data_IF_255561951271
#
_entry.id   IF_255561951271
#
_cell.length_a   1.000
_cell.length_b   1.000
_cell.length_c   1.000
_cell.angle_alpha   90.00
_cell.angle_beta   90.00
_cell.angle_gamma   90.00
#
_symmetry.space_group_name_H-M   'P 1'
#
loop_
_entity.id
_entity.type
_entity.pdbx_description
1 polymer ?
#
# COMPACT_ATOMS: atom_id res chain seq x y z
N UNK A 1 -43.96 -52.21 -7.13
CA UNK A 1 -45.27 -52.22 -7.17
C UNK A 1 -45.75 -51.46 -5.99
N UNK A 2 -46.67 -50.43 -5.84
CA UNK A 2 -48.10 -50.56 -6.37
C UNK A 2 -48.74 -50.21 -4.73
N UNK A 3 -49.86 -49.71 -4.37
CA UNK A 3 -50.62 -48.58 -4.58
C UNK A 3 -50.59 -47.51 -3.54
N UNK A 4 -51.41 -46.40 -3.53
CA UNK A 4 -52.18 -45.17 -3.93
C UNK A 4 -53.71 -45.91 -3.10
N UNK A 5 -54.08 -45.17 -1.82
CA UNK A 5 -55.00 -44.13 -2.47
C UNK A 5 -56.35 -44.34 -1.03
N UNK A 6 -56.84 -43.13 -1.43
CA UNK A 6 -58.39 -43.08 -0.57
C UNK A 6 -58.64 -41.63 0.40
N UNK A 7 -58.71 -40.44 0.20
CA UNK A 7 -59.26 -39.99 0.99
C UNK A 7 -61.22 -39.85 1.27
N UNK A 8 -62.14 -39.53 2.10
CA UNK A 8 -63.22 -38.70 1.84
C UNK A 8 -63.28 -37.60 2.51
N UNK A 9 -63.75 -36.51 2.24
CA UNK A 9 -64.58 -35.06 2.82
C UNK A 9 -65.49 -35.54 3.66
N UNK A 10 -65.27 -34.21 4.58
CA UNK A 10 -66.13 -32.94 4.91
C UNK A 10 -67.32 -33.37 5.87
N UNK A 11 -67.78 -32.13 6.84
CA UNK A 11 -68.20 -30.60 6.78
C UNK A 11 -68.03 -29.94 7.66
N UNK A 12 -68.24 -28.57 6.35
CA UNK A 12 -68.14 -27.30 7.23
C UNK A 12 -69.05 -27.30 8.29
N UNK A 13 -68.77 -26.04 9.76
CA UNK A 13 -69.40 -25.59 10.01
C UNK A 13 -68.54 -23.97 10.07
N UNK A 14 -68.72 -22.87 9.93
CA UNK A 14 -68.84 -21.74 9.81
C UNK A 14 -69.50 -21.19 11.25
N UNK A 15 -68.46 -19.88 11.76
CA UNK A 15 -68.88 -19.11 12.79
C UNK A 15 -67.50 -17.93 12.75
N UNK A 16 -67.65 -16.85 12.41
CA UNK A 16 -66.95 -15.82 12.46
C UNK A 16 -67.40 -15.32 13.88
N UNK A 17 -66.80 -15.04 14.73
CA UNK A 17 -66.69 -13.72 15.77
C UNK A 17 -65.27 -13.57 16.23
N UNK A 18 -65.33 -12.10 15.72
CA UNK A 18 -64.55 -10.87 15.78
C UNK A 18 -64.50 -11.17 17.31
N UNK A 19 -63.14 -11.19 18.15
CA UNK A 19 -63.00 -10.12 19.38
C UNK A 19 -61.79 -9.56 19.17
N UNK A 20 -61.76 -8.09 19.30
CA UNK A 20 -60.42 -7.24 19.30
C UNK A 20 -60.25 -6.91 20.62
N UNK A 21 -58.66 -7.18 21.59
CA UNK A 21 -57.85 -6.86 21.98
C UNK A 21 -56.74 -7.28 22.33
N UNK A 22 -56.04 -6.04 22.61
CA UNK A 22 -55.05 -6.46 23.10
C UNK A 22 -53.41 -6.46 22.56
N UNK A 23 -53.12 -5.30 22.43
CA UNK A 23 -52.30 -4.58 21.63
C UNK A 23 -50.85 -5.11 22.70
N UNK A 24 -49.50 -5.81 22.49
CA UNK A 24 -48.08 -5.46 22.96
C UNK A 24 -47.46 -6.30 21.80
N UNK A 25 -47.01 -5.79 20.11
CA UNK A 25 -45.94 -5.68 19.47
C UNK A 25 -44.88 -5.30 20.46
N UNK A 26 -44.10 -6.17 21.35
CA UNK A 26 -43.15 -6.10 21.83
C UNK A 26 -41.50 -5.69 20.82
N UNK A 27 -41.19 -4.36 20.61
CA UNK A 27 -40.68 -3.76 19.67
C UNK A 27 -39.26 -4.38 20.51
N UNK A 28 -38.98 -5.66 19.95
CA UNK A 28 -36.95 -5.56 20.10
C UNK A 28 -36.40 -4.32 19.59
N UNK A 29 -36.27 -3.68 20.35
CA UNK A 29 -35.08 -2.21 19.71
C UNK A 29 -33.97 -3.34 20.12
N UNK A 30 -33.08 -3.59 18.71
CA UNK A 30 -32.29 -3.68 18.90
C UNK A 30 -31.11 -2.73 19.02
N UNK A 31 -31.16 -2.49 19.90
CA UNK A 31 -30.00 -1.21 20.54
C UNK A 31 -28.46 -2.54 20.01
N UNK A 32 -28.43 -2.44 18.71
CA UNK A 32 -27.20 -2.13 18.57
C UNK A 32 -25.84 -1.76 19.05
N UNK A 33 -24.82 -2.57 20.24
CA UNK A 33 -23.97 -1.83 20.67
C UNK A 33 -22.79 -1.55 19.60
N UNK A 34 -23.58 0.25 18.83
CA UNK A 34 -22.53 0.85 18.22
C UNK A 34 -21.55 1.10 19.38
N UNK A 35 -20.30 0.53 19.80
CA UNK A 35 -18.96 1.05 19.87
C UNK A 35 -18.80 2.38 19.94
N UNK A 36 -19.41 3.43 20.53
CA UNK A 36 -18.99 4.25 20.18
C UNK A 36 -17.65 4.66 20.57
N UNK A 37 -16.88 4.78 18.93
CA UNK A 37 -14.92 4.87 19.08
C UNK A 37 -15.13 6.00 20.02
N UNK A 38 -14.23 6.61 21.31
CA UNK A 38 -13.86 7.42 21.81
C UNK A 38 -12.50 8.29 21.12
N UNK A 39 -12.86 9.42 20.87
CA UNK A 39 -12.13 10.51 20.62
C UNK A 39 -11.05 10.70 21.78
N UNK A 40 -9.63 10.13 22.07
CA UNK A 40 -8.39 11.14 22.92
C UNK A 40 -7.18 11.65 22.19
N UNK A 41 -7.02 12.51 22.41
CA UNK A 41 -6.19 13.54 22.26
C UNK A 41 -6.45 13.76 20.30
N UNK A 42 -7.35 14.05 19.95
CA UNK A 42 -7.64 14.15 19.19
C UNK A 42 -8.18 13.31 18.00
N UNK A 43 -7.78 11.78 18.58
CA UNK A 43 -7.35 10.63 17.65
C UNK A 43 -8.74 9.31 18.30
N UNK A 44 -9.38 8.86 17.09
CA UNK A 44 -9.81 7.44 17.59
C UNK A 44 -9.40 6.82 18.08
N UNK A 45 -9.87 6.02 19.27
CA UNK A 45 -9.23 4.95 20.25
C UNK A 45 -9.51 3.48 20.15
N UNK A 46 -9.18 2.61 19.91
CA UNK A 46 -7.94 2.84 19.29
C UNK A 46 -7.56 3.28 17.71
N UNK A 47 -7.14 3.92 17.13
CA UNK A 47 -6.34 4.31 15.93
C UNK A 47 -5.57 3.24 15.35
N UNK A 48 -6.74 2.53 14.19
CA UNK A 48 -5.29 1.06 13.81
C UNK A 48 -5.40 2.08 12.59
N UNK A 49 -3.76 1.59 12.55
CA UNK A 49 -2.66 1.09 11.38
C UNK A 49 -2.89 0.07 10.57
N UNK A 50 -2.09 -0.18 9.33
CA UNK A 50 -1.50 -1.37 8.79
C UNK A 50 -0.61 -0.96 7.52
N UNK A 51 0.43 -2.04 8.05
CA UNK A 51 1.88 -1.81 6.80
C UNK A 51 2.13 -3.45 7.23
N UNK A 52 3.90 -3.06 6.33
CA UNK A 52 4.04 -4.66 6.76
C UNK A 52 4.50 -5.66 7.49
N UNK A 53 4.92 -6.39 7.68
CA UNK A 53 5.24 -7.66 8.67
C UNK A 53 6.22 -6.98 9.31
N UNK A 54 6.40 -8.24 10.52
CA UNK A 54 7.13 -7.09 11.68
C UNK A 54 8.63 -7.56 11.90
N UNK A 55 8.96 -7.91 10.72
CA UNK A 55 10.43 -7.98 10.91
C UNK A 55 10.77 -6.54 9.40
N UNK A 56 10.42 -6.03 9.38
CA UNK A 56 10.78 -4.65 7.92
C UNK A 56 10.68 -3.48 8.39
N UNK A 57 11.46 -2.31 8.20
CA UNK A 57 11.96 -0.79 8.08
C UNK A 57 10.49 -0.61 8.22
N UNK A 58 9.77 -0.55 7.13
CA UNK A 58 8.32 -0.21 6.97
C UNK A 58 7.49 -0.14 8.32
N UNK A 59 7.38 -2.05 9.25
CA UNK A 59 7.40 -1.52 10.44
C UNK A 59 7.72 -0.70 11.66
N UNK A 60 8.90 -1.14 11.96
CA UNK A 60 9.83 -0.71 12.35
C UNK A 60 9.98 1.03 12.78
N UNK A 61 9.41 1.81 11.47
CA UNK A 61 9.49 3.40 11.90
C UNK A 61 7.91 3.61 12.21
N UNK A 62 7.15 2.83 11.59
CA UNK A 62 5.57 2.99 12.00
C UNK A 62 5.09 2.72 13.63
N UNK A 63 5.94 1.87 13.96
CA UNK A 63 5.86 1.19 15.47
C UNK A 63 6.59 2.58 16.25
N UNK A 64 7.73 2.82 15.97
CA UNK A 64 8.63 4.29 16.54
C UNK A 64 7.67 4.99 17.03
N UNK A 65 6.66 5.79 15.65
CA UNK A 65 6.01 7.16 15.37
C UNK A 65 4.48 6.42 16.21
N UNK A 66 4.04 5.50 15.98
CA UNK A 66 2.62 5.15 16.79
C UNK A 66 3.00 5.02 18.35
N UNK A 67 4.05 4.57 19.02
CA UNK A 67 4.80 4.57 20.27
C UNK A 67 4.69 6.23 20.40
N UNK A 68 5.16 7.18 20.10
CA UNK A 68 5.55 8.57 20.64
C UNK A 68 4.04 9.40 20.51
N UNK A 69 3.31 9.32 19.32
CA UNK A 69 2.12 9.65 19.19
C UNK A 69 0.96 9.05 20.46
N UNK A 70 1.21 8.14 20.67
CA UNK A 70 0.29 7.18 21.78
C UNK A 70 0.37 7.98 23.05
N UNK A 71 1.71 8.34 23.54
CA UNK A 71 2.67 9.11 24.42
C UNK A 71 2.33 10.18 24.25
N UNK A 72 1.89 11.31 23.06
CA UNK A 72 1.62 12.70 22.88
C UNK A 72 0.35 12.89 23.62
N UNK A 73 -0.58 11.54 22.80
CA UNK A 73 -2.03 11.91 23.02
C UNK A 73 -2.91 11.43 23.95
N UNK A 74 -2.19 10.18 24.31
CA UNK A 74 -3.08 9.21 25.19
C UNK A 74 -3.73 8.34 24.54
N UNK A 75 -4.27 8.40 23.17
CA UNK A 75 -4.56 7.48 22.06
C UNK A 75 -4.08 6.18 21.93
N UNK A 76 -4.78 5.46 21.63
CA UNK A 76 -4.08 3.93 21.40
C UNK A 76 -3.71 3.69 20.03
N UNK A 77 -2.84 3.67 19.64
CA UNK A 77 -2.28 3.37 18.23
C UNK A 77 -1.92 1.59 17.92
N UNK A 78 -2.92 0.86 17.46
CA UNK A 78 -2.94 0.09 16.87
C UNK A 78 -2.39 -0.58 15.54
N UNK A 79 -1.32 -1.24 15.65
CA UNK A 79 -0.16 -1.87 13.64
C UNK A 79 -1.14 -3.39 13.79
N UNK A 80 -1.83 -3.52 12.70
CA UNK A 80 -1.95 -4.45 12.01
C UNK A 80 -0.87 -4.89 10.69
N UNK A 81 -0.83 -5.83 10.14
CA UNK A 81 0.40 -6.30 9.37
C UNK A 81 -0.20 -7.40 8.48
N UNK A 82 0.31 -7.28 7.35
CA UNK A 82 0.21 -7.70 5.87
C UNK A 82 1.58 -7.83 5.17
N UNK A 83 2.08 -8.70 4.48
CA UNK A 83 3.02 -8.71 3.93
C UNK A 83 2.54 -8.84 2.10
N UNK A 84 1.11 -8.52 1.96
CA UNK A 84 0.68 -8.17 0.39
C UNK A 84 0.55 -7.11 0.31
N UNK A 85 0.23 -6.18 -0.66
CA UNK A 85 0.07 -4.67 -0.89
C UNK A 85 -1.89 -5.51 -0.91
N UNK A 86 -2.39 -6.02 -1.61
CA UNK A 86 -4.12 -6.73 -1.06
C UNK A 86 -4.58 -6.59 -0.09
N UNK A 87 -3.76 -6.75 1.13
CA UNK A 87 -3.99 -7.31 2.04
C UNK A 87 -3.89 -6.02 3.13
N UNK A 88 -2.81 -5.18 2.79
CA UNK A 88 -3.09 -3.83 3.32
C UNK A 88 -4.27 -3.06 2.89
N UNK A 89 -4.39 -3.15 1.65
CA UNK A 89 -5.60 -2.17 1.57
C UNK A 89 -6.43 -2.43 1.48
N UNK A 90 -7.00 -3.79 1.44
CA UNK A 90 -8.33 -4.66 2.07
C UNK A 90 -8.49 -4.14 3.62
N UNK A 91 -7.34 -4.47 4.51
CA UNK A 91 -7.41 -3.58 5.90
C UNK A 91 -8.20 -2.33 6.07
N UNK A 92 -7.30 -1.34 5.30
CA UNK A 92 -8.12 0.21 5.30
C UNK A 92 -9.87 -0.30 4.26
N UNK A 93 -9.97 -0.42 3.22
CA UNK A 93 -11.52 -0.66 2.99
C UNK A 93 -12.48 -1.56 3.72
N UNK A 94 -11.92 -2.21 4.43
CA UNK A 94 -13.03 -2.73 5.40
C UNK A 94 -13.58 -2.08 6.89
N UNK A 95 -12.37 -1.01 6.73
CA UNK A 95 -12.70 -0.47 8.03
C UNK A 95 -11.79 -0.73 9.41
N UNK A 96 -11.03 -2.51 8.87
CA UNK A 96 -10.15 -2.70 10.22
C UNK A 96 -9.07 -2.00 10.30
N UNK A 97 -8.61 -1.24 9.61
CA UNK A 97 -8.04 -0.30 9.64
C UNK A 97 -8.14 1.08 8.81
N UNK A 98 -7.48 2.58 9.68
CA UNK A 98 -8.14 3.73 9.33
C UNK A 98 -7.05 4.19 8.61
N UNK A 99 -5.48 3.73 8.87
CA UNK A 99 -4.74 4.37 8.24
C UNK A 99 -3.95 3.12 7.77
N UNK A 100 -2.85 3.48 6.29
CA UNK A 100 -1.56 2.60 5.94
C UNK A 100 -0.94 3.39 5.87
N UNK A 101 0.81 2.55 6.20
CA UNK A 101 1.86 2.81 5.40
C UNK A 101 1.93 2.00 4.64
N UNK A 102 2.01 2.72 3.33
CA UNK A 102 1.97 1.43 1.90
C UNK A 102 2.90 2.18 0.86
N UNK A 103 3.20 1.05 -0.09
CA UNK A 103 4.14 1.11 -0.48
C UNK A 103 3.21 1.77 -2.02
N UNK A 104 3.28 2.15 -3.00
CA UNK A 104 2.88 2.87 -4.30
C UNK A 104 1.32 1.58 -4.49
N UNK A 105 0.87 0.63 -3.82
CA UNK A 105 -0.70 0.53 -4.03
C UNK A 105 -1.37 1.25 -3.74
N UNK A 106 -1.51 2.39 -2.79
CA UNK A 106 -1.76 4.04 -2.58
C UNK A 106 -2.51 4.45 -3.95
N UNK A 107 -1.28 4.44 -4.80
CA UNK A 107 -1.53 4.59 -6.19
C UNK A 107 -2.12 3.30 -6.99
N UNK A 108 -1.78 2.45 -7.11
CA UNK A 108 -2.26 1.44 -7.90
C UNK A 108 -3.80 1.14 -7.76
N UNK A 109 -4.39 1.49 -5.91
CA UNK A 109 -5.72 1.00 -5.89
C UNK A 109 -6.73 2.55 -6.31
N UNK A 110 -6.26 4.10 -6.35
CA UNK A 110 -6.19 5.24 -6.75
C UNK A 110 -6.49 4.79 -8.24
N UNK A 111 -5.85 4.27 -9.23
CA UNK A 111 -5.77 4.58 -10.44
C UNK A 111 -6.61 3.08 -11.12
N UNK A 112 -7.11 2.14 -9.87
CA UNK A 112 -7.68 0.66 -10.33
C UNK A 112 -6.69 0.05 -11.34
N UNK A 113 -5.66 -0.14 -11.08
CA UNK A 113 -4.59 -0.76 -11.90
C UNK A 113 -3.93 -2.08 -11.18
N UNK A 114 -3.44 -2.88 -11.66
CA UNK A 114 -2.38 -4.30 -11.25
C UNK A 114 -3.63 -4.98 -10.48
N UNK A 115 -3.38 -5.59 -9.81
CA UNK A 115 -4.42 -6.61 -8.38
C UNK A 115 -5.64 -5.81 -8.41
N UNK A 116 -5.53 -4.67 -8.50
CA UNK A 116 -6.51 -3.24 -7.89
C UNK A 116 -7.79 -3.42 -9.12
N UNK A 117 -7.62 -3.80 -10.73
CA UNK A 117 -8.45 -4.31 -11.73
C UNK A 117 -9.20 -4.91 -11.68
N UNK A 118 -10.59 -5.43 -10.74
CA UNK A 118 -11.35 -6.56 -10.92
C UNK A 118 -12.93 -6.13 -10.12
N UNK A 119 -13.79 -7.02 -10.34
CA UNK A 119 -14.68 -6.77 -9.67
C UNK A 119 -15.03 -6.00 -8.50
N UNK A 120 -14.24 -6.90 -7.58
CA UNK A 120 -13.82 -6.65 -6.25
C UNK A 120 -13.67 -5.13 -5.73
N UNK A 121 -12.62 -4.79 -6.40
CA UNK A 121 -11.76 -3.27 -6.65
C UNK A 121 -12.32 -2.48 -7.36
N UNK A 122 -11.38 -2.39 -8.40
CA UNK A 122 -12.00 -1.30 -9.06
C UNK A 122 -10.83 0.58 -8.50
N UNK A 123 -11.10 1.43 -9.22
CA UNK A 123 -10.69 2.79 -8.58
C UNK A 123 -11.23 2.86 -7.48
N UNK A 124 -10.07 3.35 -6.56
CA UNK A 124 -10.17 3.42 -4.85
C UNK A 124 -10.41 5.01 -4.47
N UNK A 125 -10.83 5.51 -3.78
CA UNK A 125 -10.42 6.97 -3.41
C UNK A 125 -9.63 7.03 -2.57
N UNK A 126 -8.48 7.01 -2.46
CA UNK A 126 -7.13 6.91 -1.60
C UNK A 126 -6.05 8.35 -1.16
N UNK A 127 -6.47 8.33 -0.26
CA UNK A 127 -5.55 10.05 -0.12
C UNK A 127 -4.38 9.76 0.91
N UNK A 128 -3.48 10.67 0.10
CA UNK A 128 -1.89 10.92 0.87
C UNK A 128 -1.87 11.85 2.12
N UNK A 129 -1.62 11.12 3.08
CA UNK A 129 -1.35 11.63 4.52
C UNK A 129 -0.38 12.36 5.25
N UNK A 130 0.75 11.18 4.51
CA UNK A 130 2.58 11.87 5.25
C UNK A 130 2.79 11.15 3.98
N UNK A 131 4.42 11.67 3.65
CA UNK A 131 4.95 10.84 2.57
C UNK A 131 6.37 11.24 3.27
N UNK A 132 7.19 10.06 4.07
CA UNK A 132 8.83 10.02 4.00
C UNK A 132 8.77 9.11 2.86
N UNK A 133 10.15 9.60 2.56
CA UNK A 133 10.81 8.92 1.31
C UNK A 133 11.80 7.61 2.39
N UNK A 134 11.77 6.66 1.66
CA UNK A 134 12.52 5.37 1.45
C UNK A 134 13.74 4.92 0.84
N UNK A 135 14.92 4.57 1.50
CA UNK A 135 15.79 4.01 0.79
C UNK A 135 15.33 2.32 0.18
N UNK A 136 15.32 1.54 -0.71
CA UNK A 136 15.57 0.33 -0.85
C UNK A 136 16.66 -0.02 -1.76
N UNK A 137 17.28 -1.11 -1.27
CA UNK A 137 18.49 -1.82 -2.07
C UNK A 137 17.95 -3.00 -2.68
N UNK A 138 18.91 -3.62 -3.13
CA UNK A 138 18.89 -5.11 -3.87
C UNK A 138 20.18 -5.85 -3.18
N UNK A 139 20.25 -6.63 -2.50
CA UNK A 139 21.15 -7.70 -1.11
C UNK A 139 20.83 -9.19 -2.22
N UNK A 140 22.14 -9.90 -2.35
CA UNK A 140 22.63 -10.91 -2.89
C UNK A 140 23.92 -11.56 -2.01
N UNK A 141 23.66 -12.84 -2.17
CA UNK A 141 24.68 -13.94 -1.63
C UNK A 141 26.28 -12.84 -2.35
N UNK A 142 27.07 -12.83 -1.38
CA UNK A 142 28.03 -12.39 -1.92
C UNK A 142 29.25 -13.86 -2.86
N UNK A 143 28.76 -15.30 -2.64
CA UNK A 143 28.72 -16.27 -3.31
C UNK A 143 28.70 -16.39 -4.62
N UNK A 144 27.38 -15.60 -4.89
CA UNK A 144 27.19 -15.55 -6.31
C UNK A 144 27.76 -14.47 -7.13
N UNK A 145 28.44 -13.66 -6.71
CA UNK A 145 29.26 -12.86 -7.51
C UNK A 145 27.92 -11.44 -8.63
N UNK A 146 27.28 -11.05 -8.00
CA UNK A 146 26.36 -10.17 -8.44
C UNK A 146 26.61 -8.93 -7.89
N UNK A 147 27.72 -8.44 -9.00
CA UNK A 147 27.91 -7.02 -8.68
C UNK A 147 27.10 -5.85 -9.00
N UNK A 148 26.68 -6.18 -10.80
CA UNK A 148 25.67 -5.24 -11.06
C UNK A 148 24.15 -5.33 -11.83
N UNK A 149 23.43 -4.86 -11.63
CA UNK A 149 21.53 -5.18 -12.11
C UNK A 149 21.74 -5.92 -13.23
N UNK A 150 23.13 -5.68 -14.23
CA UNK A 150 22.92 -6.62 -15.28
C UNK A 150 23.14 -8.55 -15.35
N UNK A 151 23.65 -8.46 -13.93
CA UNK A 151 24.62 -9.92 -13.75
C UNK A 151 23.12 -10.39 -13.16
N UNK A 152 22.00 -10.08 -13.23
CA UNK A 152 20.41 -10.82 -12.71
C UNK A 152 20.34 -11.81 -13.89
N UNK A 153 21.11 -11.65 -15.24
CA UNK A 153 20.39 -12.31 -16.48
C UNK A 153 20.41 -13.69 -16.05
N UNK A 154 19.55 -14.65 -16.44
CA UNK A 154 19.48 -16.14 -15.99
C UNK A 154 19.35 -16.11 -14.54
N UNK A 155 19.26 -15.46 -13.83
CA UNK A 155 19.44 -15.52 -12.42
C UNK A 155 17.95 -15.49 -11.67
N UNK A 156 17.71 -16.43 -10.78
CA UNK A 156 16.39 -16.37 -10.01
C UNK A 156 16.25 -15.42 -9.21
N UNK A 157 15.07 -14.74 -9.59
CA UNK A 157 14.39 -12.92 -9.52
C UNK A 157 13.03 -13.27 -8.48
N UNK A 158 12.80 -12.69 -7.18
CA UNK A 158 11.28 -13.28 -6.39
C UNK A 158 10.51 -12.23 -7.66
N UNK A 159 9.13 -13.26 -7.58
CA UNK A 159 7.70 -12.54 -7.64
C UNK A 159 7.18 -12.62 -6.36
N UNK A 160 6.87 -11.58 -5.87
CA UNK A 160 6.08 -11.43 -4.85
C UNK A 160 4.72 -11.65 -4.67
N UNK A 161 4.26 -12.48 -3.98
CA UNK A 161 3.02 -12.76 -4.19
C UNK A 161 1.86 -11.32 -3.66
N UNK A 162 0.89 -10.79 -4.21
CA UNK A 162 0.05 -9.85 -4.47
C UNK A 162 0.71 -8.67 -4.02
N UNK A 163 1.61 -8.52 -4.41
CA UNK A 163 2.64 -7.42 -4.39
C UNK A 163 3.30 -6.84 -5.02
N UNK A 164 2.19 -5.64 -5.98
CA UNK A 164 2.25 -4.63 -7.19
C UNK A 164 3.62 -3.95 -6.76
N UNK A 165 3.56 -3.39 -5.56
CA UNK A 165 4.61 -2.11 -5.45
C UNK A 165 6.05 -2.97 -5.72
N UNK A 166 6.08 -3.77 -4.83
CA UNK A 166 7.50 -4.86 -5.03
C UNK A 166 7.70 -5.37 -6.06
N UNK A 167 7.05 -5.51 -7.08
CA UNK A 167 6.83 -6.37 -7.93
C UNK A 167 7.17 -5.44 -9.06
N UNK A 168 6.84 -4.07 -9.08
CA UNK A 168 7.26 -2.63 -10.18
C UNK A 168 8.48 -2.65 -9.83
N UNK A 169 9.31 -2.27 -8.43
CA UNK A 169 10.40 -2.16 -8.41
C UNK A 169 11.41 -2.87 -8.72
N UNK A 170 11.06 -4.35 -8.77
CA UNK A 170 11.92 -5.45 -8.94
C UNK A 170 12.08 -5.47 -10.86
N UNK A 171 10.87 -4.93 -11.76
CA UNK A 171 11.03 -4.84 -13.23
C UNK A 171 12.06 -3.43 -13.20
N UNK A 172 11.75 -2.53 -12.63
CA UNK A 172 12.83 -1.33 -12.53
C UNK A 172 13.59 -1.30 -12.19
N UNK A 173 14.07 -2.31 -11.41
CA UNK A 173 15.68 -3.11 -11.22
C UNK A 173 15.95 -3.18 -12.13
N UNK A 174 15.23 -4.52 -13.01
CA UNK A 174 15.87 -5.02 -14.53
C UNK A 174 15.80 -4.10 -15.30
N UNK A 175 15.15 -3.29 -15.22
CA UNK A 175 15.52 -2.24 -16.38
C UNK A 175 16.18 -1.29 -16.33
N UNK A 176 16.63 -1.13 -14.75
CA UNK A 176 17.85 -0.69 -14.85
C UNK A 176 19.43 -1.03 -15.25
N UNK A 177 19.41 -2.61 -14.93
CA UNK A 177 20.11 -3.15 -15.78
C UNK A 177 20.08 -3.53 -17.29
N UNK A 178 19.36 -3.15 -17.59
CA UNK A 178 19.26 -2.79 -19.44
C UNK A 178 18.51 -4.61 -19.70
N UNK A 179 17.87 -5.42 -18.33
CA UNK A 179 16.85 -6.50 -18.11
C UNK A 179 15.27 -6.45 -18.81
N UNK A 180 15.48 -7.45 -19.40
CA UNK A 180 13.55 -7.79 -18.89
C UNK A 180 13.11 -8.86 -18.31
N UNK A 181 11.87 -9.38 -18.58
CA UNK A 181 11.69 -10.39 -17.27
C UNK A 181 11.36 -11.17 -18.34
N UNK A 182 11.90 -12.24 -19.50
CA UNK A 182 12.17 -12.61 -20.32
C UNK A 182 13.69 -13.07 -19.73
N UNK A 183 14.54 -11.99 -19.80
CA UNK A 183 16.04 -12.48 -19.17
C UNK A 183 16.57 -13.18 -17.76
N UNK A 184 15.18 -13.36 -17.08
CA UNK A 184 14.93 -13.55 -15.86
C UNK A 184 14.25 -14.95 -15.64
N UNK A 185 14.86 -16.03 -14.04
CA UNK A 185 13.92 -16.69 -13.77
C UNK A 185 12.60 -16.71 -12.58
N UNK A 186 11.66 -16.02 -12.96
CA UNK A 186 10.47 -15.84 -11.76
C UNK A 186 10.59 -16.30 -10.59
N UNK A 187 10.73 -16.59 -9.71
CA UNK A 187 10.52 -17.64 -8.46
C UNK A 187 9.25 -16.91 -7.75
N UNK A 188 8.06 -17.43 -7.36
CA UNK A 188 6.87 -16.66 -6.88
C UNK A 188 7.10 -16.98 -4.85
N UNK A 189 7.39 -15.98 -4.45
CA UNK A 189 7.60 -16.43 -2.90
C UNK A 189 6.65 -15.12 -2.30
N UNK A 190 6.83 -15.15 -1.08
CA UNK A 190 6.12 -14.00 0.36
C UNK A 190 7.06 -13.14 0.44
N UNK A 191 6.81 -11.67 0.13
CA UNK A 191 7.81 -10.75 0.85
C UNK A 191 8.28 -10.63 1.80
N UNK A 192 7.47 -11.41 3.02
CA UNK A 192 8.06 -11.43 3.98
C UNK A 192 8.67 -12.49 4.20
N UNK A 193 8.97 -13.55 3.51
CA UNK A 193 10.23 -15.07 3.30
C UNK A 193 11.33 -14.83 2.39
N UNK A 194 11.47 -13.25 1.51
CA UNK A 194 12.69 -13.64 0.65
C UNK A 194 13.58 -13.66 1.52
N UNK A 195 13.91 -13.11 2.85
CA UNK A 195 15.69 -13.25 3.86
C UNK A 195 15.56 -15.04 3.52
N UNK A 196 14.71 -15.60 4.33
CA UNK A 196 15.03 -16.79 3.94
C UNK A 196 15.11 -17.74 2.28
N UNK A 197 14.24 -17.42 1.89
CA UNK A 197 14.64 -17.43 0.26
C UNK A 197 15.77 -17.55 -0.41
N UNK A 198 16.19 -16.62 0.34
CA UNK A 198 18.16 -16.14 0.01
C UNK A 198 19.37 -16.91 0.55
N UNK A 199 18.62 -16.98 2.25
CA UNK A 199 19.81 -18.33 2.62
C UNK A 199 19.58 -19.31 1.72
N UNK A 200 18.62 -19.64 1.53
CA UNK A 200 18.19 -21.55 1.08
C UNK A 200 18.92 -21.46 -0.28
N UNK A 201 18.58 -20.53 -0.99
CA UNK A 201 19.53 -20.57 -2.30
C UNK A 201 18.27 -20.96 -3.30
N UNK A 202 16.91 -20.35 -2.69
CA UNK A 202 15.88 -20.23 -3.84
C UNK A 202 15.68 -19.17 -4.64
N UNK A 203 16.02 -18.18 -4.25
CA UNK A 203 16.05 -17.11 -5.51
C UNK A 203 17.91 -16.49 -5.28
N UNK A 204 18.34 -15.74 -5.98
CA UNK A 204 19.51 -15.00 -6.43
C UNK A 204 19.53 -13.41 -5.59
N UNK A 205 18.49 -12.96 -6.05
CA UNK A 205 18.58 -11.35 -5.14
C UNK A 205 17.39 -11.13 -4.40
N UNK A 206 17.34 -10.27 -3.58
CA UNK A 206 16.13 -10.06 -2.70
C UNK A 206 15.89 -8.52 -2.80
N UNK A 207 14.73 -7.70 -2.74
CA UNK A 207 14.68 -6.47 -2.55
C UNK A 207 13.67 -5.95 -1.59
N UNK A 208 14.40 -4.60 -0.90
CA UNK A 208 13.36 -4.45 0.43
C UNK A 208 13.68 -3.16 0.57
N UNK A 209 13.18 -2.22 2.15
CA UNK A 209 14.17 -0.96 2.68
C UNK A 209 14.98 -1.84 3.50
N UNK A 210 16.21 -1.24 3.28
CA UNK A 210 17.39 -1.03 3.43
C UNK A 210 17.93 -0.97 4.76
N UNK A 211 17.07 -0.80 5.95
CA UNK A 211 16.89 -0.77 7.52
C UNK A 211 15.88 -2.08 7.62
N UNK A 212 15.87 -2.76 7.22
CA UNK A 212 15.09 -3.86 7.38
C UNK A 212 15.73 -4.86 8.69
N UNK A 213 15.01 -4.98 9.72
CA UNK A 213 15.76 -5.98 10.40
C UNK A 213 15.50 -7.66 10.10
N UNK A 214 14.90 -7.69 9.08
CA UNK A 214 15.35 -9.53 8.37
C UNK A 214 16.54 -9.09 7.36
N UNK A 215 17.15 -8.04 7.46
CA UNK A 215 18.15 -7.86 6.44
C UNK A 215 19.53 -7.75 6.82
N UNK A 216 19.81 -7.34 8.48
CA UNK A 216 20.43 -7.43 9.30
C UNK A 216 20.55 -8.60 10.32
N UNK A 217 19.44 -9.41 10.39
CA UNK A 217 19.55 -11.00 10.94
C UNK A 217 19.82 -11.46 9.91
N UNK A 218 19.55 -11.77 8.53
CA UNK A 218 20.29 -12.45 6.92
C UNK A 218 21.56 -12.09 6.98
N UNK A 219 22.21 -10.85 7.17
CA UNK A 219 23.33 -10.28 7.32
C UNK A 219 24.45 -10.78 8.22
N UNK A 220 24.02 -11.44 9.47
CA UNK A 220 24.67 -12.46 10.35
C UNK A 220 24.76 -13.87 10.27
N UNK A 221 23.74 -14.52 9.61
CA UNK A 221 23.75 -15.67 9.18
C UNK A 221 24.39 -16.31 7.96
N UNK A 222 24.49 -15.43 6.65
CA UNK A 222 24.89 -15.74 5.20
C UNK A 222 25.76 -14.55 5.19
N UNK A 223 26.83 -14.87 4.07
CA UNK A 223 27.61 -13.92 3.55
C UNK A 223 26.54 -13.16 2.37
N UNK A 224 26.58 -12.12 2.29
CA UNK A 224 25.78 -11.09 1.51
C UNK A 224 26.20 -9.93 1.29
N UNK A 225 25.76 -9.38 0.15
CA UNK A 225 26.19 -7.29 -0.71
C UNK A 225 25.28 -6.91 -0.95
N UNK A 226 24.94 -5.65 -0.44
CA UNK A 226 24.48 -5.10 -1.40
C UNK A 226 24.74 -4.77 -2.89
N UNK A 227 23.77 -4.93 -4.16
CA UNK A 227 24.43 -4.46 -5.48
C UNK A 227 23.93 -2.97 -5.38
N UNK A 228 25.50 -2.15 -5.52
CA UNK A 228 25.24 -0.75 -5.70
C UNK A 228 24.99 -0.03 -7.38
N UNK A 229 24.09 0.69 -7.04
CA UNK A 229 23.43 1.60 -8.77
C UNK A 229 24.03 2.32 -8.55
N UNK A 230 24.35 2.33 -10.00
CA UNK A 230 25.32 3.08 -9.94
C UNK A 230 24.83 4.70 -10.25
N UNK A 231 24.92 6.06 -9.46
CA UNK A 231 24.31 7.47 -9.60
C UNK A 231 24.49 8.08 -10.83
N UNK A 232 25.55 7.83 -11.27
CA UNK A 232 26.05 8.06 -12.09
C UNK A 232 25.54 7.89 -14.00
N UNK A 233 24.75 6.76 -14.16
CA UNK A 233 24.26 5.82 -15.39
C UNK A 233 23.19 6.85 -15.50
N UNK A 234 22.47 7.89 -15.93
CA UNK A 234 21.57 8.51 -16.52
C UNK A 234 20.81 7.66 -17.33
N UNK A 235 21.67 7.31 -18.26
CA UNK A 235 20.24 5.89 -18.72
C UNK A 235 19.90 5.25 -18.44
N UNK A 236 20.64 4.15 -17.25
CA UNK A 236 20.09 3.89 -15.98
C UNK A 236 18.82 3.69 -15.27
N UNK A 237 19.31 5.44 -14.87
CA UNK A 237 17.99 5.87 -13.76
C UNK A 237 17.01 6.28 -15.14
N UNK A 238 17.15 6.57 -15.96
CA UNK A 238 15.99 6.71 -17.11
C UNK A 238 14.81 5.56 -17.50
N UNK A 239 15.56 4.59 -17.67
CA UNK A 239 14.95 3.43 -17.72
C UNK A 239 14.38 2.96 -16.43
N UNK A 240 14.35 2.92 -15.14
CA UNK A 240 14.04 2.80 -14.25
C UNK A 240 12.82 3.56 -13.87
N UNK A 241 12.99 4.83 -14.29
CA UNK A 241 12.14 5.91 -14.32
C UNK A 241 10.79 5.65 -15.39
N UNK A 242 11.14 5.29 -16.35
CA UNK A 242 10.13 4.43 -17.40
C UNK A 242 9.18 4.11 -16.26
N UNK A 243 9.37 2.69 -15.84
CA UNK A 243 8.66 2.04 -14.90
C UNK A 243 8.02 2.20 -13.68
N UNK A 244 9.04 2.91 -12.78
CA UNK A 244 8.30 3.61 -12.02
C UNK A 244 8.77 5.41 -11.84
N UNK A 245 7.76 6.07 -12.32
CA UNK A 245 8.08 7.21 -12.38
C UNK A 245 8.59 8.37 -10.95
N UNK A 246 7.82 7.81 -10.09
CA UNK A 246 8.03 8.28 -8.55
C UNK A 246 9.73 8.18 -8.18
N UNK A 247 10.45 6.97 -8.69
CA UNK A 247 11.60 6.74 -8.03
C UNK A 247 12.93 7.36 -8.31
N UNK A 248 13.89 7.60 -7.44
CA UNK A 248 15.30 7.94 -8.10
C UNK A 248 16.47 7.20 -7.40
N UNK A 249 17.50 7.26 -7.99
CA UNK A 249 18.71 6.56 -7.22
C UNK A 249 19.16 7.56 -5.89
N UNK A 250 19.54 7.48 -5.04
CA UNK A 250 20.37 7.39 -4.09
C UNK A 250 20.66 6.80 -2.93
N UNK A 251 21.94 7.22 -2.24
CA UNK A 251 22.93 6.62 -1.48
C UNK A 251 22.33 6.26 -0.17
N UNK A 252 22.34 4.71 0.36
CA UNK A 252 22.24 5.00 2.15
C UNK A 252 23.36 4.36 2.40
N UNK A 253 23.52 4.88 3.90
CA UNK A 253 24.44 4.15 4.86
C UNK A 253 24.34 3.28 6.22
N UNK A 254 24.72 2.83 6.48
CA UNK A 254 24.92 2.35 8.31
C UNK A 254 23.38 1.02 7.41
N UNK A 255 23.17 0.78 6.46
CA UNK A 255 23.06 -0.94 6.46
C UNK A 255 23.88 -2.11 6.74
N UNK A 256 22.80 -3.22 6.95
CA UNK A 256 23.83 -4.62 7.00
C UNK A 256 25.08 -4.61 6.03
N UNK A 257 25.97 -5.37 6.69
CA UNK A 257 27.06 -5.65 6.03
C UNK A 257 28.08 -3.94 5.51
N UNK A 258 27.84 -3.29 5.90
CA UNK A 258 28.78 -1.79 5.73
C UNK A 258 29.42 -1.43 6.65
N UNK A 259 30.69 -1.16 6.77
CA UNK A 259 31.49 -0.43 7.52
C UNK A 259 31.21 0.96 7.68
N UNK A 260 31.36 1.37 8.96
CA UNK A 260 31.66 3.18 9.06
C UNK A 260 32.07 3.78 8.05
N UNK A 261 31.45 4.58 7.56
CA UNK A 261 31.44 5.73 6.08
C UNK A 261 31.53 5.16 4.83
N UNK A 262 30.54 3.61 4.76
CA UNK A 262 30.59 3.08 3.66
C UNK A 262 29.00 3.48 3.12
N UNK A 263 28.92 3.59 1.72
CA UNK A 263 27.17 3.82 1.51
C UNK A 263 27.42 3.06 0.17
N UNK A 264 26.16 2.49 -0.03
CA UNK A 264 26.00 1.84 -1.44
C UNK A 264 24.50 2.94 -1.91
N UNK A 265 23.95 2.44 -3.58
CA UNK A 265 22.88 3.21 -3.82
C UNK A 265 21.84 2.55 -3.92
N UNK A 266 20.66 2.81 -4.09
CA UNK A 266 19.15 2.45 -3.97
C UNK A 266 18.20 3.14 -4.70
N UNK A 267 16.99 2.26 -4.43
CA UNK A 267 15.91 3.08 -5.36
C UNK A 267 15.52 4.07 -4.05
N UNK A 268 15.32 5.02 -3.91
CA UNK A 268 14.29 6.26 -3.31
C UNK A 268 13.33 6.30 -3.99
N UNK A 269 11.59 5.97 -2.60
CA UNK A 269 10.57 6.69 -3.53
C UNK A 269 9.49 6.72 -2.11
N UNK A 270 8.57 7.35 -2.39
CA UNK A 270 7.91 7.63 -1.36
C UNK A 270 7.14 6.26 -0.81
N UNK A 271 7.20 5.70 0.77
CA UNK A 271 6.41 4.54 1.21
C UNK A 271 5.01 5.16 2.28
N UNK A 272 4.53 6.40 1.70
CA UNK A 272 2.89 7.18 1.97
C UNK A 272 2.47 6.48 3.54
N UNK A 273 2.41 7.22 4.02
CA UNK A 273 0.59 7.44 4.96
C UNK A 273 -0.33 7.42 4.29
N UNK A 274 -1.19 6.63 4.13
CA UNK A 274 -2.33 7.12 3.41
C UNK A 274 -3.70 7.08 4.26
N UNK A 275 -4.64 7.02 3.62
CA UNK A 275 -6.34 6.43 4.15
C UNK A 275 -7.07 7.02 3.25
N UNK A 276 -8.28 6.40 3.21
CA UNK A 276 -9.16 6.50 2.59
C UNK A 276 -10.44 7.84 2.76
N UNK A 277 -10.69 8.52 1.49
CA UNK A 277 -11.35 10.37 1.89
C UNK A 277 -12.23 10.19 2.96
N UNK A 278 -12.67 8.76 3.33
CA UNK A 278 -14.16 8.83 4.65
C UNK A 278 -13.99 9.12 5.83
N UNK A 279 -12.27 8.85 5.72
CA UNK A 279 -11.65 9.40 7.50
C UNK A 279 -12.01 10.87 7.80
N UNK A 280 -12.51 11.44 8.77
CA UNK A 280 -12.80 12.66 9.40
C UNK A 280 -11.65 12.93 9.02
N UNK A 281 -11.31 14.46 8.00
CA UNK A 281 -10.79 15.88 7.96
C UNK A 281 -10.06 15.69 9.53
N UNK A 282 -10.83 16.37 10.31
CA UNK A 282 -9.76 16.46 11.87
C UNK A 282 -9.15 15.35 12.41
N UNK A 283 -9.21 13.76 12.21
CA UNK A 283 -8.83 12.98 12.37
C UNK A 283 -7.15 12.71 11.67
N UNK A 284 -7.22 13.49 10.65
CA UNK A 284 -6.12 13.64 9.57
C UNK A 284 -5.23 14.64 9.86
N UNK A 285 -5.74 15.79 10.05
CA UNK A 285 -5.08 16.73 10.81
C UNK A 285 -4.59 16.57 12.11
N UNK A 286 -5.03 16.41 13.27
CA UNK A 286 -5.16 15.88 14.39
C UNK A 286 -3.40 14.61 13.87
N UNK A 287 -3.71 13.91 12.88
CA UNK A 287 -2.85 12.73 13.41
C UNK A 287 -1.65 13.07 12.86
N UNK A 288 -1.05 14.27 11.76
CA UNK A 288 -0.49 15.24 11.66
C UNK A 288 0.06 15.67 12.20
N UNK A 289 -0.46 16.25 12.99
CA UNK A 289 -0.33 17.46 14.15
C UNK A 289 0.62 16.45 15.61
N UNK A 290 0.36 15.46 15.62
CA UNK A 290 0.72 14.87 16.85
C UNK A 290 1.75 13.81 16.45
N UNK A 291 1.47 13.44 15.00
CA UNK A 291 3.49 13.13 14.43
C UNK A 291 4.22 13.92 14.83
N UNK A 292 3.67 15.46 14.01
CA UNK A 292 4.61 16.30 14.03
C UNK A 292 5.06 16.81 15.61
N UNK A 293 4.65 17.27 16.77
CA UNK A 293 4.66 17.18 17.86
C UNK A 293 5.23 16.31 18.45
N UNK A 294 5.49 14.73 18.34
CA UNK A 294 6.38 13.82 18.47
C UNK A 294 7.34 13.45 18.00
N UNK A 295 7.57 14.18 16.45
CA UNK A 295 8.89 14.00 15.94
C UNK A 295 10.43 14.15 17.02
N UNK A 296 10.58 15.16 17.71
CA UNK A 296 11.86 15.41 18.54
C UNK A 296 11.97 13.64 19.55
N UNK A 297 11.51 12.62 19.74
CA UNK A 297 11.30 11.93 20.64
C UNK A 297 11.01 10.64 19.84
N UNK A 298 10.37 10.66 18.54
CA UNK A 298 11.12 9.44 17.35
C UNK A 298 11.93 9.36 16.74
N UNK A 299 12.52 10.73 16.18
CA UNK A 299 13.61 10.76 14.95
C UNK A 299 14.57 9.87 15.17
N UNK A 300 14.82 9.26 15.98
CA UNK A 300 16.40 8.60 16.58
C UNK A 300 16.13 7.14 16.72
N UNK A 301 14.66 6.51 16.77
CA UNK A 301 14.06 5.58 17.21
C UNK A 301 14.53 4.42 16.48
N UNK A 302 14.81 4.74 14.76
CA UNK A 302 15.27 4.21 13.50
C UNK A 302 15.72 4.84 12.83
N UNK A 303 16.91 4.18 12.14
CA UNK A 303 17.74 4.93 11.01
C UNK A 303 16.91 5.61 10.07
N UNK A 304 15.38 5.23 9.26
CA UNK A 304 15.20 5.92 9.01
C UNK A 304 14.49 7.26 9.25
N UNK A 305 13.22 7.20 10.42
CA UNK A 305 12.64 8.18 10.66
C UNK A 305 13.35 9.63 10.76
N UNK A 306 14.79 10.15 10.48
CA UNK A 306 14.74 11.33 10.35
C UNK A 306 14.35 12.12 8.98
N UNK A 307 14.06 10.82 7.77
CA UNK A 307 13.40 11.26 7.01
C UNK A 307 11.76 11.84 7.09
N UNK A 308 11.21 11.19 8.48
CA UNK A 308 9.56 11.77 8.52
C UNK A 308 9.80 13.38 8.77
N UNK A 309 10.54 14.00 9.28
CA UNK A 309 10.84 15.30 9.61
C UNK A 309 9.74 16.01 8.32
N UNK A 310 8.89 17.01 9.09
CA UNK A 310 7.96 17.99 8.30
C UNK A 310 9.00 19.11 7.13
N UNK A 311 10.07 18.67 7.47
CA UNK A 311 11.25 19.57 6.50
C UNK A 311 11.56 18.28 5.19
N UNK A 312 11.57 17.45 5.69
CA UNK A 312 11.94 16.08 4.42
C UNK A 312 11.26 15.52 3.77
N UNK A 313 10.09 15.72 4.36
CA UNK A 313 8.76 14.92 3.28
C UNK A 313 7.83 15.79 2.11
N UNK A 314 7.59 14.87 1.42
CA UNK A 314 6.90 15.66 0.34
C UNK A 314 5.69 15.83 0.87
N UNK A 315 5.10 17.77 -0.01
CA UNK A 315 4.79 18.18 0.59
C UNK A 315 3.76 18.43 -0.64
N UNK A 316 3.86 18.08 -1.54
CA UNK A 316 3.26 18.45 -3.25
C UNK A 316 2.41 17.07 -3.70
N UNK A 317 1.58 17.02 -4.13
CA UNK A 317 0.66 15.86 -4.70
C UNK A 317 1.40 15.35 -5.67
N UNK A 318 1.91 14.36 -5.60
CA UNK A 318 2.12 13.72 -7.24
C UNK A 318 1.49 12.86 -8.14
N UNK A 319 0.90 11.43 -7.85
CA UNK A 319 0.06 10.74 -8.60
C UNK A 319 -1.31 10.31 -7.66
N UNK A 320 -1.34 10.76 -6.38
CA UNK A 320 -2.41 10.07 -5.62
C UNK A 320 -2.70 11.55 -4.59
N UNK A 321 -4.14 12.19 -4.82
CA UNK A 321 -4.41 13.49 -4.14
C UNK A 321 -4.05 13.26 -2.72
N UNK A 322 -3.66 14.67 -1.93
CA UNK A 322 -3.60 14.55 -0.42
C UNK A 322 -4.85 14.72 0.36
N UNK A 323 -5.25 14.03 1.46
CA UNK A 323 -6.65 14.52 2.32
C UNK A 323 -6.63 15.88 2.42
N UNK A 324 -7.76 16.00 2.63
CA UNK A 324 -7.85 17.29 3.19
C UNK A 324 -7.40 17.88 4.43
N UNK A 325 -8.21 17.50 5.68
CA UNK A 325 -7.21 17.60 6.50
C UNK A 325 -5.51 17.28 6.50
N UNK A 326 -5.06 16.96 5.70
CA UNK A 326 -3.36 17.02 5.54
C UNK A 326 -3.43 18.21 4.78
N UNK A 327 -4.10 18.69 3.49
CA UNK A 327 -3.87 19.93 2.76
C UNK A 327 -3.87 21.30 3.80
N UNK A 328 -5.16 21.21 4.86
CA UNK A 328 -5.46 22.20 5.99
C UNK A 328 -4.04 21.86 6.75
N UNK A 329 -3.77 21.12 7.22
CA UNK A 329 -2.36 20.80 8.46
C UNK A 329 -1.26 22.25 7.59
N UNK A 330 -0.91 21.74 6.07
CA UNK A 330 0.00 22.23 5.05
C UNK A 330 -0.13 23.77 4.97
N UNK A 331 -2.04 24.41 4.64
CA UNK A 331 -1.24 25.19 4.77
C UNK A 331 -1.53 26.03 5.59
N UNK A 332 -1.76 25.67 6.87
CA UNK A 332 -1.71 26.35 8.22
C UNK A 332 -0.22 26.46 8.38
N UNK A 333 0.95 26.25 8.37
CA UNK A 333 2.00 25.76 8.26
C UNK A 333 2.85 26.41 7.20
N UNK A 334 2.36 26.90 6.31
CA UNK A 334 3.09 27.52 5.34
C UNK A 334 3.93 26.96 4.74
N UNK A 335 3.36 25.52 4.29
CA UNK A 335 4.12 24.54 3.23
C UNK A 335 3.15 24.14 1.87
N UNK A 336 1.78 24.90 1.34
CA UNK A 336 1.11 24.03 0.75
C UNK A 336 0.96 25.97 -0.26
N UNK A 337 1.69 25.49 -1.82
CA UNK A 337 2.10 26.04 -2.79
C UNK A 337 0.82 26.05 -3.76
N UNK A 338 0.72 27.52 -4.55
CA UNK A 338 -0.62 27.16 -5.66
C UNK A 338 -0.05 26.64 -6.70
N UNK A 339 0.83 25.86 -6.61
CA UNK A 339 1.44 24.75 -7.68
C UNK A 339 0.86 23.20 -6.63
N UNK A 340 1.05 23.07 -5.96
CA UNK A 340 0.49 21.93 -4.98
C UNK A 340 -1.21 21.79 -5.21
N UNK A 341 -1.66 23.13 -4.96
CA UNK A 341 -3.52 23.05 -5.34
C UNK A 341 -3.71 23.18 -6.40
N UNK A 342 -3.16 23.37 -7.41
CA UNK A 342 -3.37 23.06 -8.81
C UNK A 342 -2.95 21.48 -9.32
N UNK A 343 -1.98 20.82 -8.58
CA UNK A 343 -1.67 19.58 -8.49
C UNK A 343 -3.00 18.21 -7.74
N UNK A 344 -3.70 19.23 -6.66
CA UNK A 344 -4.50 18.38 -5.49
C UNK A 344 -6.10 18.20 -6.93
N UNK A 345 -5.67 19.22 -7.35
CA UNK A 345 -7.15 19.94 -7.97
C UNK A 345 -7.83 18.61 -9.52
N UNK A 346 -6.17 19.10 -9.92
CA UNK A 346 -5.75 17.80 -11.10
C UNK A 346 -6.07 16.30 -10.49
N UNK A 347 -5.98 16.13 -9.54
CA UNK A 347 -5.55 14.50 -9.14
C UNK A 347 -7.20 14.38 -8.77
N UNK A 348 -7.48 15.29 -7.99
CA UNK A 348 -8.87 15.07 -7.42
C UNK A 348 -10.27 15.10 -8.73
N UNK A 349 -9.77 15.55 -9.81
CA UNK A 349 -11.37 15.26 -11.05
C UNK A 349 -10.76 14.08 -11.69
N UNK A 350 -9.25 13.46 -11.48
CA UNK A 350 -8.75 12.21 -11.88
C UNK A 350 -9.54 11.32 -11.20
N UNK A 351 -9.49 11.29 -9.97
CA UNK A 351 -10.21 10.19 -9.35
C UNK A 351 -11.77 10.20 -9.73
N UNK A 352 -12.46 11.02 -9.88
CA UNK A 352 -13.79 11.24 -10.50
C UNK A 352 -14.00 10.92 -11.26
N UNK A 353 -13.50 10.99 -12.62
CA UNK A 353 -12.77 10.42 -13.46
C UNK A 353 -13.25 9.00 -13.64
N UNK A 354 -11.94 8.52 -13.18
CA UNK A 354 -11.83 6.73 -12.88
C UNK A 354 -13.05 6.10 -12.64
N UNK A 355 -13.54 6.75 -11.27
CA UNK A 355 -14.72 6.39 -10.93
C UNK A 355 -16.07 6.02 -11.77
N UNK A 356 -16.23 7.28 -12.25
CA UNK A 356 -17.22 7.53 -14.01
C UNK A 356 -17.48 6.17 -14.91
N UNK A 357 -15.95 5.92 -15.25
CA UNK A 357 -14.90 5.63 -16.46
C UNK A 357 -15.75 3.79 -15.97
N UNK A 358 -15.02 3.90 -14.47
CA UNK A 358 -15.19 2.73 -14.29
C UNK A 358 -16.45 1.62 -13.94
N UNK A 359 -17.45 2.78 -13.52
CA UNK A 359 -18.71 2.14 -13.09
C UNK A 359 -19.47 2.00 -14.59
N UNK A 360 -18.95 3.14 -16.26
CA UNK A 360 -19.24 2.34 -17.16
C UNK A 360 -18.92 1.30 -17.79
N UNK A 361 -17.52 1.10 -17.74
CA UNK A 361 -16.71 0.04 -18.21
C UNK A 361 -17.41 -1.48 -17.45
N UNK A 362 -17.87 -1.40 -16.41
CA UNK A 362 -18.34 -2.79 -15.86
C UNK A 362 -19.76 -2.82 -15.99
N UNK A 363 -20.50 -2.55 -16.72
CA UNK A 363 -21.80 -2.72 -17.44
C UNK A 363 -21.34 -3.43 -19.17
N UNK A 364 -20.06 -3.09 -19.00
CA UNK A 364 -19.74 -3.95 -20.36
C UNK A 364 -19.72 -5.65 -20.17
N UNK A 365 -20.07 -6.00 -18.71
CA UNK A 365 -19.54 -7.34 -18.31
C UNK A 365 -18.40 -7.87 -18.62
N UNK A 366 -17.30 -7.63 -18.55
CA UNK A 366 -15.84 -7.55 -18.90
C UNK A 366 -16.09 -9.51 -18.04
N UNK A 367 -15.40 -10.68 -18.26
CA UNK A 367 -14.87 -11.56 -17.57
C UNK A 367 -13.45 -11.54 -16.77
N UNK A 368 -13.51 -11.94 -15.40
CA UNK A 368 -12.27 -11.25 -14.47
C UNK A 368 -11.38 -11.57 -14.63
N UNK A 369 -10.65 -12.36 -15.51
CA UNK A 369 -9.78 -12.63 -16.26
C UNK A 369 -8.96 -11.90 -17.58
N UNK A 370 -9.82 -11.22 -17.98
CA UNK A 370 -9.84 -10.53 -19.16
C UNK A 370 -10.20 -8.65 -18.57
N UNK A 371 -10.64 -8.50 -17.10
CA UNK A 371 -10.99 -7.16 -16.82
C UNK A 371 -9.99 -5.98 -16.77
N UNK A 372 -8.73 -6.35 -16.29
CA UNK A 372 -7.67 -5.75 -16.24
C UNK A 372 -6.98 -4.72 -17.79
N UNK A 373 -6.95 -6.00 -18.57
CA UNK A 373 -6.70 -5.78 -19.87
C UNK A 373 -7.95 -4.78 -20.47
N UNK A 374 -8.85 -5.31 -20.31
CA UNK A 374 -10.07 -4.57 -21.50
C UNK A 374 -9.92 -3.00 -20.34
N UNK A 375 -9.78 -2.96 -19.19
CA UNK A 375 -9.81 -1.75 -18.18
C UNK A 375 -8.30 -0.96 -18.81
N UNK A 376 -7.21 -1.23 -19.36
CA UNK A 376 -6.15 -0.24 -19.61
C UNK A 376 -6.47 0.08 -21.56
N UNK A 377 -7.14 -1.38 -22.17
CA UNK A 377 -7.87 -0.78 -23.48
C UNK A 377 -9.02 0.58 -23.10
N UNK A 378 -9.80 0.71 -22.62
CA UNK A 378 -10.73 1.33 -21.98
C UNK A 378 -10.40 2.45 -21.47
N UNK A 379 -9.14 2.99 -20.74
CA UNK A 379 -8.79 4.21 -20.28
C UNK A 379 -7.41 4.35 -21.73
N UNK A 380 -7.27 3.99 -22.10
CA UNK A 380 -6.66 4.46 -23.90
C UNK A 380 -7.58 5.17 -24.19
N UNK A 381 -8.83 4.44 -24.95
CA UNK A 381 -10.07 5.22 -25.74
C UNK A 381 -10.45 6.26 -25.14
N UNK A 382 -10.55 6.49 -23.44
CA UNK A 382 -10.89 7.34 -22.83
C UNK A 382 -10.16 8.51 -22.14
N UNK A 383 -9.03 8.61 -22.61
CA UNK A 383 -7.87 9.48 -22.59
C UNK A 383 -7.23 9.65 -20.91
N UNK A 384 -7.10 7.92 -20.39
CA UNK A 384 -7.26 8.05 -19.10
C UNK A 384 -5.69 7.29 -18.88
N UNK A 385 -4.99 6.52 -20.01
CA UNK A 385 -4.19 5.66 -19.82
C UNK A 385 -2.33 6.71 -19.01
N UNK A 386 -2.50 6.05 -18.40
CA UNK A 386 -0.32 6.29 -18.12
C UNK A 386 0.42 5.68 -18.52
N UNK A 387 1.46 5.96 -19.34
CA UNK A 387 2.63 4.87 -20.20
C UNK A 387 3.12 3.79 -18.76
N UNK A 388 3.53 4.54 -17.74
CA UNK A 388 3.79 3.73 -16.73
C UNK A 388 2.43 2.15 -16.65
N UNK A 389 1.83 2.07 -16.89
CA UNK A 389 0.79 1.19 -16.95
C UNK A 389 0.57 0.12 -17.99
N UNK A 390 0.87 0.71 -19.03
CA UNK A 390 0.96 -0.09 -19.81
C UNK A 390 2.94 -1.06 -19.65
N UNK A 391 3.22 -0.49 -19.36
CA UNK A 391 4.65 -1.50 -19.02
C UNK A 391 4.84 -2.27 -18.30
N UNK A 392 3.89 -2.39 -16.91
CA UNK A 392 3.90 -2.88 -15.77
C UNK A 392 2.94 -3.78 -16.16
N UNK A 393 1.54 -3.70 -17.00
CA UNK A 393 0.63 -4.80 -17.33
C UNK A 393 1.44 -6.52 -17.87
N UNK A 394 2.33 -6.37 -18.72
CA UNK A 394 2.13 -8.10 -18.91
C UNK A 394 2.82 -8.64 -17.78
N UNK A 395 2.75 -8.40 -16.25
CA UNK A 395 3.78 -8.84 -15.44
C UNK A 395 2.82 -9.19 -14.71
N UNK A 396 1.82 -8.81 -14.71
CA UNK A 396 0.62 -8.93 -13.15
C UNK A 396 -0.17 -10.14 -13.66
#
# INVERSE_FOLDING_TARGET
MSAASHAPRRPFRTRAAAAVAGTLAGALILTGCTTETKTVGGLPDPLVLTTYGTSTGSYADLAGVADRVSVETGARLRIITSDTSVGRLAALRSGAAQVGRLGDEYIFGFEGVNEFANEDWGPQDIRVVWVPLSPHGVMTRTADGLDEMSDLKGKRVPKYTANPSANAKVQALLAFGGLTPDDVQFVNIGYGEQADALQQGQVDMIYGAVYGGSFFELASQVDVQWVDLDPDDAEAEDRLQTVVPAASVGSFDRAPTQAEGESDHGIYYSVAVAAYDEIEDETVYNLIDSMVAAYPDYKESTISLPGWSPDEVVVEPQETPFHDGAVQWLKEHDRWTDEAQEKQDELTQRGERLHEEWAEFMETDPADEDTYRLWLEWKRDNGLAKESEELTSGFF
#
